data_IF_179712469399
#
_entry.id   IF_179712469399
#
_cell.length_a   1.000
_cell.length_b   1.000
_cell.length_c   1.000
_cell.angle_alpha   90.00
_cell.angle_beta   90.00
_cell.angle_gamma   90.00
#
_symmetry.space_group_name_H-M   'P 1'
#
loop_
_entity.id
_entity.type
_entity.pdbx_description
1 polymer ?
#
# COMPACT_ATOMS: atom_id res chain seq x y z
N UNK A 1 -15.38 8.67 10.60
CA UNK A 1 -15.14 8.95 9.10
C UNK A 1 -13.56 9.08 8.97
N UNK A 2 -12.98 9.82 9.79
CA UNK A 2 -11.45 10.19 8.98
C UNK A 2 -10.97 8.41 9.42
N UNK A 3 -10.99 7.80 10.05
CA UNK A 3 -10.00 6.91 10.18
C UNK A 3 -10.54 5.74 8.31
N UNK A 4 -11.45 6.12 8.00
CA UNK A 4 -11.21 5.36 6.87
C UNK A 4 -11.18 5.70 5.91
N UNK A 5 -10.96 6.58 5.67
CA UNK A 5 -10.41 7.77 4.91
C UNK A 5 -8.53 7.69 5.30
N UNK A 6 -8.34 7.61 6.22
CA UNK A 6 -7.06 7.08 6.30
C UNK A 6 -6.57 5.76 6.17
N UNK A 7 -7.55 4.56 6.48
CA UNK A 7 -7.25 3.38 6.02
C UNK A 7 -6.70 3.66 4.47
N UNK A 8 -7.85 4.37 3.97
CA UNK A 8 -7.84 3.86 2.08
C UNK A 8 -6.58 4.56 1.41
N UNK A 9 -6.00 5.80 2.69
CA UNK A 9 -5.20 6.29 2.04
C UNK A 9 -3.79 5.19 2.32
N UNK A 10 -3.40 4.75 3.51
CA UNK A 10 -2.98 3.68 3.80
C UNK A 10 -2.59 2.58 2.58
N UNK A 11 -3.64 2.78 2.37
CA UNK A 11 -4.09 0.99 1.49
C UNK A 11 -3.20 1.74 0.08
N UNK A 12 -3.47 2.79 0.15
CA UNK A 12 -3.20 3.82 -1.66
C UNK A 12 -1.66 3.97 -1.73
N UNK A 13 -1.28 4.34 -0.66
CA UNK A 13 0.22 4.22 -0.70
C UNK A 13 1.18 3.03 -0.30
N UNK A 14 0.31 1.75 0.29
CA UNK A 14 1.13 0.08 0.19
C UNK A 14 0.79 -0.01 -1.36
N UNK A 15 0.18 0.00 -2.37
CA UNK A 15 -0.64 -0.28 -3.05
C UNK A 15 0.84 0.67 -4.48
N UNK A 16 1.15 1.85 -4.24
CA UNK A 16 1.91 2.60 -4.90
C UNK A 16 3.23 1.78 -5.13
N UNK A 17 3.11 1.32 -3.70
CA UNK A 17 4.94 0.98 -3.35
C UNK A 17 5.29 -0.28 -3.88
N UNK A 18 3.92 -1.59 -3.92
CA UNK A 18 3.84 -2.80 -4.06
C UNK A 18 4.10 -2.48 -5.71
N UNK A 19 3.34 -1.86 -6.75
CA UNK A 19 3.32 -1.68 -7.84
C UNK A 19 5.17 -1.25 -8.37
N UNK A 20 5.56 -0.93 -7.20
CA UNK A 20 7.48 -0.12 -7.46
C UNK A 20 8.19 -1.30 -7.29
N UNK A 21 7.88 -2.06 -6.70
CA UNK A 21 8.88 -3.51 -6.50
C UNK A 21 9.66 -4.16 -7.92
N UNK A 22 8.93 -4.45 -8.97
CA UNK A 22 9.51 -4.84 -10.58
C UNK A 22 9.97 -3.84 -10.91
N UNK A 23 10.24 -2.19 -10.85
CA UNK A 23 10.61 -1.13 -11.29
C UNK A 23 11.54 -0.78 -10.48
N UNK A 24 12.16 -1.35 -9.07
CA UNK A 24 13.27 -1.13 -8.18
C UNK A 24 14.02 -2.01 -9.14
N UNK A 25 14.29 -3.38 -9.79
CA UNK A 25 14.67 -4.17 -10.17
C UNK A 25 15.70 -4.95 -9.25
N UNK A 26 15.32 -4.83 -7.77
CA UNK A 26 15.72 -5.73 -6.44
C UNK A 26 16.50 -4.62 -5.79
N UNK A 27 15.61 -3.68 -5.76
CA UNK A 27 16.77 -2.84 -5.10
C UNK A 27 17.15 -2.07 -5.31
N UNK A 28 17.91 -1.76 -7.25
CA UNK A 28 19.12 -1.58 -7.45
C UNK A 28 18.38 -0.07 -8.35
N UNK A 29 17.69 -0.34 -8.42
CA UNK A 29 17.35 1.15 -8.90
C UNK A 29 16.86 2.28 -7.88
N UNK A 30 17.64 3.58 -8.00
CA UNK A 30 17.57 4.01 -6.34
C UNK A 30 16.44 4.86 -6.19
N UNK A 31 15.96 5.48 -7.92
CA UNK A 31 14.14 6.33 -7.75
C UNK A 31 13.41 5.53 -7.26
N UNK A 32 12.78 4.39 -7.87
CA UNK A 32 12.00 3.34 -7.91
C UNK A 32 11.93 3.29 -6.09
N UNK A 33 13.29 2.45 -6.06
CA UNK A 33 13.39 2.18 -4.48
C UNK A 33 13.08 3.40 -3.27
N UNK A 34 13.77 4.27 -3.77
CA UNK A 34 13.42 5.35 -3.27
C UNK A 34 12.05 5.61 -2.23
N UNK A 35 11.19 5.54 -3.79
CA UNK A 35 9.97 6.06 -4.01
C UNK A 35 8.85 5.10 -2.49
N UNK A 36 8.84 3.71 -3.53
CA UNK A 36 8.34 2.91 -2.93
C UNK A 36 8.70 2.62 -1.16
N UNK A 37 10.08 2.98 -1.10
CA UNK A 37 10.34 2.84 0.57
C UNK A 37 9.79 3.93 1.09
N UNK A 38 9.19 5.09 1.09
CA UNK A 38 8.92 6.25 1.26
C UNK A 38 6.88 6.58 1.49
N UNK A 39 6.59 5.28 0.22
CA UNK A 39 5.34 4.83 -0.04
C UNK A 39 4.67 3.84 1.15
N UNK A 40 6.00 2.86 1.69
CA UNK A 40 5.56 1.94 2.92
C UNK A 40 5.55 2.49 3.94
N UNK A 41 6.37 3.43 4.20
CA UNK A 41 6.36 4.08 5.38
C UNK A 41 5.29 4.80 5.40
N UNK A 42 4.87 5.74 4.97
CA UNK A 42 3.45 6.57 4.76
C UNK A 42 2.56 5.25 5.59
N UNK A 43 2.61 4.46 4.45
CA UNK A 43 1.62 3.03 4.62
C UNK A 43 1.01 3.04 6.14
N UNK A 44 2.69 2.55 6.11
CA UNK A 44 2.61 1.90 8.02
C UNK A 44 2.20 2.81 8.91
N UNK A 45 2.53 4.27 9.02
CA UNK A 45 2.20 5.21 9.53
C UNK A 45 0.62 5.52 10.10
N UNK A 46 0.03 5.46 8.52
CA UNK A 46 -1.03 5.14 8.60
C UNK A 46 -1.91 4.25 9.31
N UNK A 47 -1.30 3.04 9.03
CA UNK A 47 -1.96 2.15 9.38
C UNK A 47 -2.21 1.98 10.93
N UNK A 48 -0.92 2.24 11.99
CA UNK A 48 -0.96 2.54 12.93
C UNK A 48 -2.02 3.57 13.83
N UNK A 49 -2.35 4.79 13.11
CA UNK A 49 -3.12 5.73 13.61
C UNK A 49 -4.63 5.04 13.05
N UNK A 50 -4.94 4.00 12.13
CA UNK A 50 -6.52 3.58 11.87
C UNK A 50 -6.17 2.54 12.59
N UNK A 51 -5.14 1.66 13.29
CA UNK A 51 -4.95 0.35 14.29
C UNK A 51 -5.69 0.57 15.78
N UNK A 52 -5.48 2.13 16.23
CA UNK A 52 -6.29 2.91 17.08
C UNK A 52 -7.55 2.71 17.01
N UNK A 53 -7.99 2.88 16.03
CA UNK A 53 -9.64 3.41 15.60
C UNK A 53 -10.27 2.84 15.10
N UNK A 54 -10.11 1.41 14.29
CA UNK A 54 -10.70 0.55 13.46
C UNK A 54 -10.26 -1.04 14.55
N UNK A 55 -11.46 -2.04 14.59
CA UNK A 55 -10.79 -3.36 14.84
C UNK A 55 -9.84 -3.83 14.08
N UNK A 56 -8.57 -4.62 13.66
CA UNK A 56 -7.86 -5.10 13.39
C UNK A 56 -8.52 -5.95 12.15
N UNK A 57 -9.78 -6.98 12.36
CA UNK A 57 -9.87 -7.23 11.65
C UNK A 57 -10.81 -6.74 10.01
N UNK A 58 -11.06 -5.35 10.88
CA UNK A 58 -11.89 -4.63 9.87
C UNK A 58 -10.74 -4.46 8.44
N UNK A 59 -9.40 -3.62 9.27
CA UNK A 59 -8.46 -3.06 8.52
C UNK A 59 -7.85 -4.18 7.72
N UNK A 60 -7.65 -5.77 8.52
CA UNK A 60 -7.33 -6.45 7.37
C UNK A 60 -8.19 -6.76 6.03
N UNK A 61 -9.28 -7.48 6.41
CA UNK A 61 -10.22 -7.20 5.57
C UNK A 61 -10.49 -5.76 4.62
N UNK A 62 -10.29 -4.72 4.61
CA UNK A 62 -10.53 -4.10 4.00
C UNK A 62 -8.87 -3.88 3.32
N UNK A 63 -7.70 -4.05 3.73
CA UNK A 63 -6.21 -4.16 3.40
C UNK A 63 -6.47 -5.25 2.10
N UNK A 64 -6.91 -6.84 2.36
CA UNK A 64 -6.79 -7.37 1.42
C UNK A 64 -8.38 -7.35 0.39
N UNK A 65 -9.09 -6.53 0.51
CA UNK A 65 -9.98 -6.30 -0.56
C UNK A 65 -9.93 -5.34 -1.38
N UNK A 66 -9.38 -4.41 -0.99
CA UNK A 66 -9.05 -3.10 -1.85
C UNK A 66 -7.06 -3.07 -2.30
N UNK A 67 -6.43 -3.70 -1.36
CA UNK A 67 -4.97 -3.61 -1.96
C UNK A 67 -4.65 -4.71 -2.55
N UNK A 68 -4.91 -5.85 -2.30
CA UNK A 68 -4.32 -7.02 -2.93
C UNK A 68 -4.75 -7.30 -4.73
N UNK A 69 -6.59 -6.97 -4.42
CA UNK A 69 -7.22 -6.70 -5.12
C UNK A 69 -6.50 -5.87 -6.32
N UNK A 70 -6.30 -4.70 -6.16
CA UNK A 70 -5.77 -3.46 -6.80
C UNK A 70 -4.68 -4.05 -7.26
N UNK A 71 -3.60 -4.53 -6.55
CA UNK A 71 -2.12 -5.07 -6.87
C UNK A 71 -2.23 -6.09 -8.11
N UNK A 72 -3.46 -6.63 -7.96
CA UNK A 72 -3.26 -8.02 -8.72
C UNK A 72 -4.13 -7.57 -10.05
N UNK A 73 -5.04 -6.29 -9.94
CA UNK A 73 -5.82 -5.68 -11.46
C UNK A 73 -4.76 -5.09 -12.19
N UNK A 74 -3.49 -4.23 -11.17
CA UNK A 74 -2.90 -2.85 -11.82
C UNK A 74 -1.72 -4.10 -12.41
N UNK A 75 -1.25 -4.69 -11.81
CA UNK A 75 -0.06 -6.06 -12.47
C UNK A 75 -0.69 -6.39 -13.67
N UNK A 76 -1.81 -6.65 -13.86
CA UNK A 76 -2.10 -7.50 -14.98
C UNK A 76 -1.86 -6.10 -16.08
N UNK A 77 -1.91 -5.11 -15.78
CA UNK A 77 -2.58 -3.50 -17.20
C UNK A 77 -1.27 -3.45 -16.97
N UNK A 78 -0.48 -3.01 -16.33
CA UNK A 78 1.09 -2.77 -16.18
C UNK A 78 2.88 -3.72 -16.37
N UNK A 79 2.48 -4.93 -15.75
CA UNK A 79 3.85 -5.78 -15.72
C UNK A 79 3.29 -7.14 -16.78
N UNK A 80 2.00 -7.55 -16.59
CA UNK A 80 1.40 -8.96 -16.74
C UNK A 80 2.63 -9.86 -15.62
#
# INVERSE_FOLDING_TARGET
MHAYVILFLAIAFEVLGTMLLPASQNFTKVLPTSVLLIAYGVSFYFLALVSQKLPLSIVYASWAGLGVFSVAILSYFFYK
#
